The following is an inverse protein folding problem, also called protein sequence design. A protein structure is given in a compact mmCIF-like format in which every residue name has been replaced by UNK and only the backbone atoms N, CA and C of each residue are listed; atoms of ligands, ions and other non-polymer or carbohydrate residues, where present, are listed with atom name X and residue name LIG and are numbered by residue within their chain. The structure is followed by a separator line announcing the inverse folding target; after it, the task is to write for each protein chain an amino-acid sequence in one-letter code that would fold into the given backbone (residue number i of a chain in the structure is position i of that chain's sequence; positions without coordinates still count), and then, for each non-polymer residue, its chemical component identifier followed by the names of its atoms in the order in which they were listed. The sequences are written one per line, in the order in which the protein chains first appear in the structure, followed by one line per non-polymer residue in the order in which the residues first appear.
data_IF_943475637205
#
_entry.id   IF_943475637205
#
_cell.length_a   1.000
_cell.length_b   1.000
_cell.length_c   1.000
_cell.angle_alpha   90.00
_cell.angle_beta   90.00
_cell.angle_gamma   90.00
#
_symmetry.space_group_name_H-M   'P 1'
#
loop_
_entity.id
_entity.type
_entity.pdbx_description
1 polymer ?
#
# COMPACT_ATOMS: atom_id res chain seq x y z
N UNK A 1 50.02 -4.77 22.76
CA UNK A 1 48.54 -5.06 22.43
C UNK A 1 48.64 -4.38 21.29
N UNK A 2 48.54 -5.72 19.93
CA UNK A 2 48.24 -4.55 18.61
C UNK A 2 47.00 -4.84 18.44
N UNK A 3 46.11 -4.14 18.02
CA UNK A 3 44.84 -3.81 17.08
C UNK A 3 44.92 -4.17 15.97
N UNK A 4 44.34 -5.32 15.84
CA UNK A 4 44.23 -6.14 14.38
C UNK A 4 43.28 -4.99 13.40
N UNK A 5 43.65 -4.69 12.75
CA UNK A 5 42.87 -3.75 12.19
C UNK A 5 41.48 -4.77 11.31
N UNK A 6 40.18 -4.04 11.80
CA UNK A 6 39.74 -3.88 11.48
C UNK A 6 39.52 -4.25 10.27
N UNK A 7 38.84 -5.46 9.45
CA UNK A 7 38.98 -5.41 7.79
C UNK A 7 38.13 -4.38 7.03
N UNK A 8 39.14 -3.53 6.38
CA UNK A 8 38.30 -2.53 5.86
C UNK A 8 37.48 -2.73 5.03
N UNK A 9 35.92 -2.00 4.76
CA UNK A 9 34.81 -2.47 4.09
C UNK A 9 35.58 -2.50 2.63
N UNK A 10 35.71 -3.12 1.95
CA UNK A 10 35.70 -3.06 0.56
C UNK A 10 34.11 -3.30 -0.24
N UNK A 11 34.34 -2.00 -0.51
CA UNK A 11 32.56 -2.71 -1.37
C UNK A 11 32.17 -3.60 -2.49
N UNK A 12 31.61 -4.38 -2.03
CA UNK A 12 31.33 -5.79 -2.98
C UNK A 12 30.49 -5.19 -4.12
N UNK A 13 30.74 -5.81 -5.24
CA UNK A 13 30.34 -5.16 -6.37
C UNK A 13 28.54 -6.27 -6.68
N UNK A 14 27.85 -5.30 -7.01
CA UNK A 14 26.32 -5.90 -7.00
C UNK A 14 26.14 -6.05 -8.89
N UNK A 15 25.40 -7.34 -9.37
CA UNK A 15 25.20 -6.83 -10.89
C UNK A 15 23.61 -6.67 -10.74
N UNK A 16 23.15 -6.07 -11.76
CA UNK A 16 21.76 -6.08 -12.20
C UNK A 16 21.60 -5.54 -13.57
N UNK A 17 20.17 -5.73 -14.00
CA UNK A 17 19.72 -5.64 -15.62
C UNK A 17 19.10 -4.49 -15.68
N UNK A 18 19.18 -3.50 -17.13
CA UNK A 18 18.02 -2.66 -17.27
C UNK A 18 17.64 -3.20 -18.38
N UNK A 19 16.33 -2.96 -18.27
CA UNK A 19 15.04 -3.49 -18.52
C UNK A 19 14.36 -1.92 -19.63
N UNK A 20 14.14 -2.38 -20.49
CA UNK A 20 13.45 -1.27 -21.79
C UNK A 20 12.06 -0.98 -20.93
N UNK A 21 11.59 0.29 -20.22
CA UNK A 21 10.00 0.57 -19.79
C UNK A 21 8.57 0.42 -20.48
N UNK A 22 9.25 -0.29 -21.91
CA UNK A 22 7.92 -0.92 -23.05
C UNK A 22 8.01 -2.67 -22.38
N UNK A 23 9.13 -2.94 -21.81
CA UNK A 23 8.57 -4.72 -21.27
C UNK A 23 7.80 -4.19 -20.27
N UNK A 24 7.13 -3.09 -19.41
CA UNK A 24 6.33 -3.49 -18.45
C UNK A 24 5.10 -2.54 -18.70
N UNK A 25 4.05 -2.77 -18.09
CA UNK A 25 2.89 -1.88 -18.38
C UNK A 25 3.08 -0.48 -17.21
N UNK A 26 3.06 0.78 -18.04
CA UNK A 26 3.08 1.59 -16.83
C UNK A 26 2.11 2.05 -15.80
N UNK A 27 2.92 2.67 -14.70
CA UNK A 27 2.33 2.83 -13.44
C UNK A 27 1.77 3.83 -13.67
N UNK A 28 0.62 3.69 -12.60
CA UNK A 28 -0.29 4.19 -12.73
C UNK A 28 -0.26 6.05 -11.75
N UNK A 29 -0.43 7.01 -12.17
CA UNK A 29 0.09 8.00 -11.50
C UNK A 29 -1.11 8.79 -12.60
N UNK A 30 -2.18 9.48 -10.78
CA UNK A 30 -3.41 9.96 -11.15
C UNK A 30 -4.06 11.12 -10.04
N UNK A 31 -3.86 12.09 -10.39
CA UNK A 31 -4.89 13.36 -9.41
C UNK A 31 -6.19 13.01 -8.94
N UNK A 32 -6.49 11.88 -8.15
CA UNK A 32 -7.94 11.82 -7.86
C UNK A 32 -8.95 11.91 -6.38
N UNK A 33 -10.14 12.41 -6.46
CA UNK A 33 -10.37 12.45 -5.02
C UNK A 33 -10.62 10.83 -4.40
N UNK A 34 -9.97 11.43 -2.78
CA UNK A 34 -10.28 9.72 -2.29
C UNK A 34 -10.81 9.53 -0.86
N UNK A 35 -11.09 8.60 -0.34
CA UNK A 35 -12.22 8.40 0.61
C UNK A 35 -11.25 7.21 1.17
N UNK A 36 -11.46 7.45 2.41
CA UNK A 36 -10.99 6.10 3.91
C UNK A 36 -12.51 5.48 4.33
N UNK A 37 -13.05 4.13 4.28
CA UNK A 37 -13.70 3.87 4.75
C UNK A 37 -13.32 2.39 5.61
N UNK A 38 -13.77 2.46 6.89
CA UNK A 38 -13.38 1.50 7.49
C UNK A 38 -14.37 0.81 8.51
N UNK A 39 -14.73 -0.71 8.48
CA UNK A 39 -16.03 -1.09 9.85
C UNK A 39 -15.25 -1.29 11.05
N UNK A 40 -15.37 -0.49 11.94
CA UNK A 40 -15.03 -0.72 13.09
C UNK A 40 -15.75 -1.86 13.75
N UNK A 41 -15.15 -2.57 14.74
CA UNK A 41 -16.45 -3.33 15.96
C UNK A 41 -15.61 -2.74 17.28
N UNK A 42 -15.44 -1.63 18.04
CA UNK A 42 -15.19 -1.16 19.06
C UNK A 42 -15.71 -1.95 19.80
N UNK A 43 -16.72 -2.60 20.38
CA UNK A 43 -16.50 -3.56 21.52
C UNK A 43 -16.40 -4.88 21.55
N UNK A 44 -15.43 -5.07 20.83
CA UNK A 44 -15.19 -6.49 21.12
C UNK A 44 -13.76 -6.30 21.39
N UNK A 45 -13.42 -7.53 21.72
CA UNK A 45 -11.86 -7.38 22.21
C UNK A 45 -10.84 -8.32 20.94
N UNK A 46 -9.82 -7.38 20.79
CA UNK A 46 -9.08 -7.86 19.70
C UNK A 46 -7.75 -9.16 20.02
N UNK A 47 -8.14 -9.38 19.21
CA UNK A 47 -7.31 -11.50 19.64
C UNK A 47 -6.46 -11.55 17.75
N UNK A 48 -6.42 -10.75 17.08
CA UNK A 48 -5.26 -10.69 15.76
C UNK A 48 -5.05 -9.34 15.72
N UNK A 49 -3.57 -9.06 15.37
CA UNK A 49 -2.98 -8.06 15.08
C UNK A 49 -3.43 -8.36 13.46
N UNK A 50 -4.30 -7.42 12.75
CA UNK A 50 -4.37 -7.52 11.02
C UNK A 50 -3.02 -8.46 10.22
N UNK A 51 -3.12 -9.25 9.64
CA UNK A 51 -2.17 -9.69 9.20
C UNK A 51 -1.34 -9.33 8.08
N UNK A 52 -2.72 -8.44 7.61
CA UNK A 52 -2.43 -7.15 6.38
C UNK A 52 -1.69 -6.17 6.68
N UNK A 53 -0.11 -5.61 6.67
CA UNK A 53 0.29 -4.63 6.98
C UNK A 53 0.28 -3.30 5.41
N UNK A 54 -1.59 -3.81 5.23
CA UNK A 54 -1.69 -3.21 4.19
C UNK A 54 -2.58 -2.19 3.73
N UNK A 55 -2.68 -0.84 3.23
CA UNK A 55 -1.66 -1.33 1.71
C UNK A 55 -0.08 -0.57 2.80
N UNK A 56 0.87 -1.44 2.43
CA UNK A 56 1.96 -1.11 1.43
C UNK A 56 2.28 0.67 0.52
N UNK A 57 1.13 1.57 1.23
CA UNK A 57 0.54 2.64 1.03
C UNK A 57 1.77 3.18 1.65
N UNK A 58 2.02 5.05 1.33
CA UNK A 58 2.36 5.64 1.73
C UNK A 58 2.01 6.71 1.94
N UNK A 59 0.97 7.64 2.94
CA UNK A 59 0.66 9.07 2.34
C UNK A 59 0.99 9.70 3.02
N UNK A 60 1.87 10.66 1.85
CA UNK A 60 2.65 11.85 2.31
C UNK A 60 2.19 13.17 1.45
N UNK A 61 3.25 13.89 2.12
CA UNK A 61 3.17 15.34 1.58
C UNK A 61 4.48 15.70 0.47
N UNK A 62 4.63 15.93 -0.50
CA UNK A 62 5.82 16.43 -1.19
C UNK A 62 5.54 18.09 -1.82
N UNK A 63 5.77 18.82 -1.05
CA UNK A 63 5.46 20.47 -1.49
C UNK A 63 4.59 19.98 -1.12
N UNK A 64 3.38 21.10 -2.02
CA UNK A 64 1.83 20.90 -1.95
C UNK A 64 1.28 19.95 -2.32
N UNK A 65 2.01 18.89 -2.76
CA UNK A 65 0.74 17.63 -3.63
C UNK A 65 0.67 16.55 -2.14
N UNK A 66 -0.53 16.17 -1.74
CA UNK A 66 -0.61 15.32 -1.21
C UNK A 66 -0.68 13.83 -1.60
N UNK A 67 0.43 12.77 -1.58
CA UNK A 67 0.51 11.34 -2.07
C UNK A 67 0.18 10.98 -1.67
N UNK A 68 -0.35 9.25 -2.23
CA UNK A 68 -0.58 8.25 -1.48
C UNK A 68 0.26 7.10 -3.10
N UNK A 69 1.37 6.65 -2.31
CA UNK A 69 2.51 5.78 -2.87
C UNK A 69 2.27 4.58 -2.56
N UNK A 70 1.55 3.68 -3.52
CA UNK A 70 1.99 2.12 -3.43
C UNK A 70 3.04 1.47 -4.34
N UNK A 71 3.67 0.85 -3.06
CA UNK A 71 5.15 0.13 -4.08
C UNK A 71 4.79 -1.12 -4.50
N UNK A 72 3.16 -1.76 -4.36
CA UNK A 72 3.06 -3.06 -4.70
C UNK A 72 1.39 -2.85 -5.36
N UNK A 73 0.73 -3.68 -5.79
CA UNK A 73 -0.55 -3.79 -6.43
C UNK A 73 -1.52 -3.80 -5.11
N UNK A 74 -2.35 -2.55 -5.33
CA UNK A 74 -3.32 -2.79 -4.28
C UNK A 74 -5.07 -2.98 -4.71
N UNK A 75 -4.94 -2.52 -6.25
CA UNK A 75 -6.26 -2.72 -6.57
C UNK A 75 -6.56 -4.13 -6.80
N UNK A 76 -7.69 -3.85 -6.09
CA UNK A 76 -8.69 -6.16 -6.57
C UNK A 76 -8.53 -5.78 -7.88
N UNK A 77 -8.41 -7.11 -8.13
CA UNK A 77 -8.76 -7.67 -9.46
C UNK A 77 -10.31 -7.48 -9.38
N UNK A 78 -10.55 -6.70 -10.77
CA UNK A 78 -12.25 -6.83 -11.16
C UNK A 78 -12.41 -7.12 -12.85
N UNK A 79 -13.02 -8.50 -12.84
CA UNK A 79 -13.00 -8.88 -14.58
C UNK A 79 -13.94 -7.71 -15.20
N UNK A 80 -13.35 -6.60 -15.70
CA UNK A 80 -13.38 -6.24 -16.96
C UNK A 80 -13.89 -4.29 -16.96
N UNK A 81 -14.07 -3.97 -16.01
CA UNK A 81 -14.71 -2.36 -16.52
C UNK A 81 -14.47 -1.04 -15.48
N UNK A 82 -13.13 -1.12 -15.41
CA UNK A 82 -11.85 0.16 -14.57
C UNK A 82 -12.16 1.43 -15.68
N UNK A 83 -11.75 0.87 -16.64
CA UNK A 83 -11.43 1.95 -17.62
C UNK A 83 -10.28 2.02 -17.24
N UNK A 84 -9.27 3.39 -18.17
CA UNK A 84 -7.95 3.73 -17.97
C UNK A 84 -8.26 4.71 -16.43
N UNK A 85 -6.84 5.09 -15.93
CA UNK A 85 -7.33 5.83 -14.36
C UNK A 85 -7.52 7.38 -15.11
N UNK A 86 -7.68 7.16 -16.50
CA UNK A 86 -8.03 8.88 -16.75
C UNK A 86 -9.95 8.90 -16.79
N UNK A 87 -10.26 7.41 -16.56
CA UNK A 87 -11.69 7.53 -16.78
C UNK A 87 -12.17 7.62 -15.19
N UNK A 88 -11.35 7.60 -14.42
CA UNK A 88 -12.15 6.91 -13.03
C UNK A 88 -12.93 8.40 -12.45
N UNK A 89 -13.24 8.25 -11.20
CA UNK A 89 -13.94 9.77 -10.70
C UNK A 89 -13.50 9.83 -9.25
N UNK A 90 -12.57 8.37 -8.62
CA UNK A 90 -12.21 8.59 -7.35
C UNK A 90 -11.76 7.30 -7.08
N UNK A 91 -10.94 6.95 -6.01
CA UNK A 91 -10.80 5.85 -5.44
C UNK A 91 -10.51 5.65 -3.76
N UNK A 92 -11.46 4.89 -3.41
CA UNK A 92 -11.63 4.35 -2.13
C UNK A 92 -10.62 3.37 -1.68
N UNK A 93 -10.57 3.37 0.10
CA UNK A 93 -9.79 2.72 0.21
C UNK A 93 -9.97 2.07 1.86
N UNK A 94 -9.84 0.49 1.56
CA UNK A 94 -10.28 0.12 2.87
C UNK A 94 -9.18 -0.36 4.02
N UNK A 95 -9.20 -0.88 5.09
CA UNK A 95 -7.84 -1.52 5.87
C UNK A 95 -7.68 -2.36 4.94
N UNK A 96 -8.19 -3.04 3.59
CA UNK A 96 -8.04 -4.77 2.73
C UNK A 96 -7.41 -4.53 2.03
N UNK A 97 -8.38 -3.25 1.49
CA UNK A 97 -8.21 -3.20 -0.29
C UNK A 97 -8.12 -1.86 -1.04
N UNK A 98 -7.87 -1.41 -2.09
CA UNK A 98 -7.80 -0.17 -2.58
C UNK A 98 -9.01 -0.77 -3.80
N UNK A 99 -10.24 0.24 -3.97
CA UNK A 99 -10.88 0.14 -5.42
C UNK A 99 -11.35 1.31 -5.85
N UNK A 100 -11.84 1.40 -7.27
CA UNK A 100 -12.07 2.58 -8.17
C UNK A 100 -13.41 2.95 -7.90
N UNK A 101 -14.08 3.95 -7.26
CA UNK A 101 -15.25 4.51 -6.78
C UNK A 101 -16.15 4.24 -8.73
N UNK A 102 -16.95 3.44 -8.84
CA UNK A 102 -17.78 3.28 -9.90
C UNK A 102 -18.35 4.58 -10.20
N UNK A 103 -18.49 4.95 -11.87
CA UNK A 103 -19.61 6.07 -11.82
C UNK A 103 -20.97 5.50 -12.21
N UNK A 104 -21.41 3.98 -11.40
CA UNK A 104 -22.90 3.74 -10.91
C UNK A 104 -22.77 3.32 -9.67
N UNK A 105 -23.99 2.87 -8.77
CA UNK A 105 -24.02 2.16 -7.88
C UNK A 105 -23.29 1.01 -7.19
N UNK A 106 -22.26 1.28 -6.41
CA UNK A 106 -22.17 -0.18 -6.41
C UNK A 106 -21.35 -0.64 -4.96
N UNK A 107 -21.42 -2.01 -4.11
CA UNK A 107 -20.99 -2.60 -3.14
C UNK A 107 -19.52 -3.07 -3.22
N UNK A 108 -18.49 -2.25 -4.02
CA UNK A 108 -17.36 -2.84 -4.51
C UNK A 108 -16.17 -2.76 -3.53
N UNK A 109 -16.55 -2.46 -1.97
CA UNK A 109 -15.66 -2.77 -1.39
C UNK A 109 -16.08 -3.73 -0.27
N UNK A 110 -15.31 -4.34 -0.44
CA UNK A 110 -15.17 -5.30 1.06
C UNK A 110 -14.82 -4.84 2.27
N UNK A 111 -15.43 -4.76 3.35
CA UNK A 111 -15.14 -3.80 4.77
C UNK A 111 -15.13 -5.04 5.90
N UNK A 112 -15.05 -6.41 5.29
CA UNK A 112 -14.69 -7.83 6.36
C UNK A 112 -14.24 -8.63 5.34
N UNK A 113 -13.40 -9.34 5.75
CA UNK A 113 -12.45 -10.72 5.07
C UNK A 113 -12.27 -12.29 5.91
N UNK A 114 -12.15 -13.12 5.10
CA UNK A 114 -12.43 -14.63 5.68
C UNK A 114 -11.18 -14.88 5.97
N UNK A 115 -11.00 -16.18 7.01
CA UNK A 115 -9.85 -16.72 7.16
C UNK A 115 -10.64 -18.21 8.06
N UNK A 116 -10.15 -19.28 6.81
CA UNK A 116 -10.11 -20.47 7.98
C UNK A 116 -11.89 -20.99 7.97
N UNK A 117 -12.64 -20.44 7.56
CA UNK A 117 -13.94 -20.42 7.44
C UNK A 117 -14.94 -19.39 8.62
N UNK A 118 -13.96 -18.32 9.07
CA UNK A 118 -14.40 -17.58 10.09
C UNK A 118 -14.26 -16.49 9.51
N UNK A 119 -14.87 -15.35 9.44
CA UNK A 119 -15.11 -13.42 9.15
C UNK A 119 -14.05 -12.81 10.24
N UNK A 120 -13.08 -12.35 9.28
CA UNK A 120 -12.30 -11.41 10.15
C UNK A 120 -12.86 -10.08 9.99
N UNK A 121 -13.18 -9.55 11.31
CA UNK A 121 -13.60 -8.02 11.25
C UNK A 121 -12.48 -7.56 11.92
N UNK A 122 -12.34 -6.53 11.38
CA UNK A 122 -11.36 -4.91 12.29
C UNK A 122 -11.91 -4.41 13.57
N UNK A 123 -11.43 -4.68 14.63
CA UNK A 123 -11.82 -3.94 16.04
C UNK A 123 -11.48 -2.61 16.31
N UNK A 124 -9.95 -2.27 15.34
CA UNK A 124 -9.52 -0.86 15.36
C UNK A 124 -8.32 -0.60 14.32
N UNK A 125 -8.32 0.34 13.26
CA UNK A 125 -7.34 0.32 12.20
C UNK A 125 -7.08 1.74 11.50
N UNK A 126 -5.98 1.98 11.43
CA UNK A 126 -5.62 3.16 10.44
C UNK A 126 -5.58 2.52 8.85
N UNK A 127 -5.91 3.98 8.33
CA UNK A 127 -5.92 3.32 6.75
C UNK A 127 -4.58 3.49 6.09
N UNK A 128 -3.87 2.16 5.59
CA UNK A 128 -2.54 2.35 5.18
C UNK A 128 -1.70 2.23 6.36
N UNK A 129 -2.21 1.42 7.46
CA UNK A 129 -1.34 1.49 8.57
C UNK A 129 -1.77 0.08 10.11
N UNK A 130 -1.66 0.32 11.04
CA UNK A 130 -1.94 -1.02 11.51
C UNK A 130 -3.36 -1.31 11.54
N UNK A 131 -3.92 -2.19 11.87
CA UNK A 131 -5.20 -2.74 12.53
C UNK A 131 -5.26 -3.98 13.51
N UNK A 132 -6.00 -4.18 14.40
CA UNK A 132 -6.21 -5.19 15.23
C UNK A 132 -7.48 -5.70 14.86
N UNK A 133 -7.33 -7.11 14.54
CA UNK A 133 -8.72 -8.11 14.60
C UNK A 133 -9.25 -8.81 15.06
N UNK A 134 -10.85 -9.40 15.20
CA UNK A 134 -11.40 -10.49 15.99
C UNK A 134 -12.06 -11.17 14.65
N UNK A 135 -12.14 -12.65 14.77
CA UNK A 135 -12.30 -13.65 13.94
C UNK A 135 -13.66 -13.67 14.83
N UNK A 136 -14.64 -13.97 13.65
CA UNK A 136 -16.24 -14.60 14.22
C UNK A 136 -16.49 -15.61 14.02
N UNK A 137 -17.45 -16.79 13.77
CA UNK A 137 -17.71 -17.72 13.08
C UNK A 137 -18.77 -17.53 12.34
N UNK A 138 -19.70 -16.50 12.16
CA UNK A 138 -20.17 -16.15 11.07
C UNK A 138 -20.93 -14.46 11.18
N UNK A 139 -20.44 -13.92 10.36
CA UNK A 139 -20.75 -12.16 10.11
C UNK A 139 -20.90 -11.96 8.88
N UNK A 140 -22.39 -11.18 8.80
CA UNK A 140 -23.04 -10.64 7.81
C UNK A 140 -22.59 -9.62 7.36
N UNK A 141 -21.46 -8.55 6.73
CA UNK A 141 -21.26 -7.05 7.01
C UNK A 141 -22.48 -6.26 6.53
N UNK A 142 -22.59 -5.20 7.35
CA UNK A 142 -23.83 -4.03 6.89
C UNK A 142 -23.31 -3.54 5.51
N UNK A 143 -24.64 -3.68 4.64
CA UNK A 143 -24.65 -3.28 3.65
C UNK A 143 -23.94 -1.85 3.41
N UNK A 144 -23.35 -1.69 3.05
CA UNK A 144 -22.49 -0.24 2.40
C UNK A 144 -22.23 0.38 0.91
N UNK A 145 -23.07 1.17 0.43
CA UNK A 145 -23.17 1.60 -1.07
C UNK A 145 -22.35 2.65 -1.05
N UNK A 146 -21.54 3.19 -2.50
CA UNK A 146 -21.16 4.39 -2.46
C UNK A 146 -22.03 5.14 -3.81
N UNK A 147 -22.74 6.06 -3.55
CA UNK A 147 -23.38 6.84 -4.48
C UNK A 147 -23.10 7.31 -5.55
N UNK A 148 -22.47 8.41 -4.88
CA UNK A 148 -20.97 9.28 -5.44
C UNK A 148 -20.24 9.65 -4.80
N UNK A 149 -19.12 10.11 -5.70
CA UNK A 149 -17.76 10.87 -5.31
C UNK A 149 -17.82 12.30 -6.03
N UNK A 150 -17.90 13.54 -5.96
CA UNK A 150 -17.19 14.49 -6.08
C UNK A 150 -15.94 15.11 -5.66
N UNK A 151 -15.41 16.59 -5.42
CA UNK A 151 -14.29 16.98 -5.17
C UNK A 151 -14.45 17.22 -3.69
N UNK A 152 -15.59 17.92 -3.48
CA UNK A 152 -16.21 18.54 -2.40
C UNK A 152 -16.67 17.16 -1.02
N UNK A 153 -17.08 16.14 -1.71
CA UNK A 153 -18.18 14.94 -0.55
C UNK A 153 -18.34 13.99 -1.42
N UNK A 154 -18.22 12.74 -0.18
CA UNK A 154 -18.86 11.33 -0.34
C UNK A 154 -20.23 11.45 0.07
N UNK A 155 -21.05 10.72 -1.04
CA UNK A 155 -22.42 10.18 -0.46
C UNK A 155 -22.62 8.96 -0.63
N UNK A 156 -23.05 8.16 0.56
CA UNK A 156 -22.83 6.88 0.70
C UNK A 156 -24.24 6.44 1.48
N UNK A 157 -24.52 5.02 0.97
CA UNK A 157 -26.02 4.44 1.71
C UNK A 157 -25.59 3.70 2.46
N UNK A 158 -25.87 3.52 4.24
CA UNK A 158 -25.37 2.86 5.22
C UNK A 158 -26.60 2.14 5.74
N UNK A 159 -26.98 0.34 5.59
CA UNK A 159 -28.10 0.18 5.57
C UNK A 159 -29.44 0.70 5.71
N UNK A 160 -29.50 0.99 4.38
CA UNK A 160 -30.34 2.28 3.53
C UNK A 160 -30.88 3.47 4.32
N UNK A 161 -29.65 3.90 4.95
CA UNK A 161 -29.53 5.58 5.39
C UNK A 161 -28.23 6.21 4.79
N UNK A 162 -29.12 7.05 3.99
CA UNK A 162 -27.90 7.96 2.98
C UNK A 162 -27.52 8.65 4.18
N UNK A 163 -26.07 8.92 3.67
CA UNK A 163 -24.83 9.77 4.44
C UNK A 163 -24.12 10.52 3.54
N UNK A 164 -23.93 11.71 4.21
CA UNK A 164 -23.01 12.88 3.11
C UNK A 164 -21.39 13.34 4.25
N UNK A 165 -20.92 13.26 3.32
CA UNK A 165 -19.70 13.39 4.59
C UNK A 165 -18.72 14.36 3.75
N UNK A 166 -18.62 15.74 4.13
CA UNK A 166 -17.35 16.82 3.49
C UNK A 166 -16.17 15.96 3.40
N UNK A 167 -15.66 16.90 2.36
CA UNK A 167 -13.95 16.75 2.10
C UNK A 167 -13.11 17.58 3.53
N UNK A 168 -12.35 17.02 4.03
CA UNK A 168 -11.75 17.39 5.10
C UNK A 168 -12.10 17.00 6.12
N UNK A 169 -13.17 16.26 6.37
CA UNK A 169 -14.00 16.11 7.11
C UNK A 169 -13.53 14.45 7.47
N UNK A 170 -13.76 14.05 9.08
CA UNK A 170 -14.28 12.43 9.33
C UNK A 170 -15.20 12.29 10.03
N UNK A 171 -16.43 11.08 9.78
CA UNK A 171 -17.19 11.01 10.13
C UNK A 171 -17.63 9.27 10.75
N UNK A 172 -18.30 9.36 11.81
CA UNK A 172 -18.45 7.64 12.53
C UNK A 172 -20.16 7.58 12.55
N UNK A 173 -20.42 6.96 11.46
CA UNK A 173 -22.23 5.99 11.32
C UNK A 173 -22.19 4.87 12.45
N UNK A 174 -22.49 5.02 13.28
CA UNK A 174 -22.94 3.74 13.97
C UNK A 174 -24.29 3.06 13.49
N UNK A 175 -23.69 1.72 13.55
CA UNK A 175 -24.79 1.06 12.52
C UNK A 175 -26.01 0.16 13.34
N UNK A 176 -26.61 -0.52 13.30
CA UNK A 176 -27.78 -1.52 13.66
C UNK A 176 -26.62 -2.50 14.63
N UNK A 177 -27.16 -2.85 16.30
CA UNK A 177 -26.62 -3.66 16.83
C UNK A 177 -26.66 -5.44 16.43
N UNK A 178 -25.39 -5.68 15.96
CA UNK A 178 -25.74 -7.07 16.17
C UNK A 178 -25.02 -8.27 17.25
N UNK A 179 -25.40 -9.37 17.26
CA UNK A 179 -24.91 -10.71 18.21
C UNK A 179 -24.21 -11.04 17.44
N UNK A 180 -22.88 -11.50 17.96
CA UNK A 180 -21.55 -12.34 17.21
C UNK A 180 -20.84 -13.23 17.81
N UNK A 181 -20.79 -14.29 17.33
CA UNK A 181 -19.44 -15.97 17.87
C UNK A 181 -18.75 -15.55 17.53
N UNK A 182 -17.92 -15.21 18.29
CA UNK A 182 -16.47 -15.72 18.25
C UNK A 182 -15.22 -16.61 18.03
N UNK A 183 -14.67 -16.99 16.76
CA UNK A 183 -14.12 -18.47 16.42
C UNK A 183 -13.57 -18.73 17.30
N UNK A 184 -12.59 -18.46 18.44
CA UNK A 184 -11.54 -18.68 19.29
C UNK A 184 -11.97 -19.02 20.52
N UNK A 185 -12.96 -19.18 20.40
CA UNK A 185 -13.97 -19.88 22.09
C UNK A 185 -14.08 -18.71 22.84
N UNK A 186 -14.37 -17.81 22.52
CA UNK A 186 -14.91 -16.85 23.94
C UNK A 186 -16.24 -17.25 24.47
N UNK A 187 -16.39 -16.90 25.65
CA UNK A 187 -17.77 -17.01 26.63
C UNK A 187 -19.10 -16.31 25.68
N UNK A 188 -19.66 -17.37 24.70
CA UNK A 188 -20.81 -17.18 23.95
C UNK A 188 -21.07 -15.95 23.07
N UNK A 189 -22.48 -15.88 22.65
CA UNK A 189 -22.75 -14.72 22.01
C UNK A 189 -22.03 -13.05 22.58
N UNK A 190 -21.45 -12.33 21.80
CA UNK A 190 -21.30 -11.10 22.23
C UNK A 190 -22.01 -10.28 21.32
N UNK A 191 -22.27 -9.01 22.10
CA UNK A 191 -23.26 -8.06 21.43
C UNK A 191 -22.15 -6.95 20.65
N UNK A 192 -22.11 -6.14 19.73
CA UNK A 192 -21.12 -5.21 19.41
C UNK A 192 -22.30 -4.57 18.48
N UNK A 193 -21.71 -2.92 18.15
CA UNK A 193 -22.30 -2.23 17.50
C UNK A 193 -21.08 -1.47 16.78
N UNK A 194 -21.56 -2.04 15.69
CA UNK A 194 -20.60 -2.03 14.16
C UNK A 194 -20.31 -0.42 14.16
N UNK A 195 -19.59 0.07 14.05
CA UNK A 195 -19.19 1.80 13.22
C UNK A 195 -18.48 1.87 11.94
N UNK A 196 -19.26 2.69 10.61
CA UNK A 196 -18.44 2.58 9.43
C UNK A 196 -17.96 3.95 10.02
N UNK A 197 -16.56 4.31 9.61
CA UNK A 197 -15.87 5.49 9.86
C UNK A 197 -15.31 5.59 8.26
N UNK A 198 -15.34 7.37 8.27
CA UNK A 198 -15.32 7.69 6.51
C UNK A 198 -14.61 8.99 7.21
N UNK A 199 -13.87 8.88 6.14
CA UNK A 199 -12.63 10.02 6.08
C UNK A 199 -12.79 10.85 4.48
N UNK A 200 -13.10 11.32 4.33
CA UNK A 200 -12.61 12.30 3.10
C UNK A 200 -11.59 13.51 2.95
N UNK A 201 -10.76 13.43 2.93
CA UNK A 201 -9.35 13.98 2.73
C UNK A 201 -9.18 14.71 1.52
N UNK A 202 -9.92 14.78 0.63
CA UNK A 202 -9.97 15.36 -0.78
C UNK A 202 -9.49 14.14 -1.91
N UNK A 203 -8.25 15.32 -2.96
CA UNK A 203 -7.63 14.70 -3.75
C UNK A 203 -6.62 14.35 -3.41
N UNK A 204 -6.33 13.53 -4.00
CA UNK A 204 -4.52 12.70 -3.72
C UNK A 204 -4.08 12.34 -4.76
N UNK A 205 -2.47 13.07 -5.24
CA UNK A 205 -1.91 12.13 -6.28
C UNK A 205 -1.73 10.34 -6.04
N UNK A 206 -2.26 9.74 -6.84
CA UNK A 206 -1.83 8.27 -6.26
C UNK A 206 -0.69 7.89 -7.65
N UNK A 207 0.24 7.56 -6.92
CA UNK A 207 1.13 6.87 -7.46
C UNK A 207 0.93 4.93 -6.93
N UNK A 208 0.66 4.15 -7.95
CA UNK A 208 0.80 2.61 -7.97
C UNK A 208 1.24 1.89 -9.31
N UNK A 209 1.26 0.46 -9.06
CA UNK A 209 2.10 -0.30 -10.30
C UNK A 209 0.17 -0.48 -11.30
N UNK A 210 0.98 -0.78 -12.48
CA UNK A 210 -0.42 -1.25 -12.88
C UNK A 210 -1.24 -2.34 -12.54
N UNK A 211 -2.31 -2.68 -12.79
CA UNK A 211 -3.40 -3.21 -12.59
C UNK A 211 -2.11 -4.87 -12.88
N UNK A 212 -2.33 -5.66 -12.21
CA UNK A 212 -1.78 -7.36 -12.29
C UNK A 212 0.00 -6.79 -13.02
N UNK A 213 0.67 -5.97 -12.28
CA UNK A 213 1.83 -5.59 -12.90
C UNK A 213 2.93 -7.11 -11.60
N UNK A 214 3.80 -7.17 -12.83
CA UNK A 214 4.83 -7.96 -11.90
C UNK A 214 6.55 -7.54 -11.79
N UNK A 215 5.73 -6.25 -11.31
CA UNK A 215 6.92 -5.15 -10.90
C UNK A 215 6.49 -4.88 -9.50
N UNK A 216 7.75 -4.33 -8.44
CA UNK A 216 7.31 -3.50 -7.47
C UNK A 216 7.76 -1.70 -7.94
N UNK A 217 6.53 -1.30 -7.55
CA UNK A 217 6.93 0.64 -8.21
C UNK A 217 7.45 1.38 -6.97
N UNK A 218 8.66 1.93 -7.69
CA UNK A 218 9.37 3.15 -6.45
C UNK A 218 9.41 4.89 -6.56
N UNK A 219 9.85 5.51 -5.86
CA UNK A 219 9.95 7.02 -6.60
C UNK A 219 11.07 6.99 -7.66
N UNK A 220 11.02 7.79 -8.27
CA UNK A 220 12.15 8.40 -9.28
C UNK A 220 13.65 8.25 -8.19
N UNK A 221 13.95 9.17 -7.05
CA UNK A 221 14.87 9.52 -6.39
C UNK A 221 15.74 10.25 -7.32
N UNK A 222 15.36 10.31 -8.61
CA UNK A 222 16.16 11.69 -8.90
C UNK A 222 17.60 10.75 -9.57
N UNK A 223 17.00 9.05 -9.30
CA UNK A 223 18.35 8.58 -10.36
C UNK A 223 18.26 8.66 -11.54
N UNK A 224 18.98 8.45 -12.59
CA UNK A 224 18.68 8.51 -14.13
C UNK A 224 19.91 6.66 -14.15
N UNK A 225 18.98 5.45 -14.06
CA UNK A 225 19.51 3.83 -14.84
C UNK A 225 20.44 4.22 -16.16
N UNK A 226 20.20 4.91 -16.69
CA UNK A 226 21.89 5.14 -17.87
C UNK A 226 22.88 5.61 -17.23
N UNK A 227 22.77 6.32 -16.13
CA UNK A 227 24.22 6.55 -15.40
C UNK A 227 24.79 5.53 -14.28
N UNK A 228 23.89 4.71 -13.60
CA UNK A 228 24.11 3.71 -12.92
C UNK A 228 25.14 2.88 -13.08
N UNK A 229 26.15 2.46 -12.38
CA UNK A 229 27.13 1.69 -13.19
C UNK A 229 26.93 0.09 -13.11
N UNK A 230 27.22 -0.46 -13.84
CA UNK A 230 26.99 -2.36 -13.61
C UNK A 230 27.84 -2.81 -14.10
N UNK A 231 28.67 -3.67 -13.14
CA UNK A 231 28.46 -4.06 -11.86
C UNK A 231 28.48 -2.60 -10.89
N UNK A 232 27.29 -2.43 -10.07
CA UNK A 232 27.46 -1.26 -8.91
C UNK A 232 28.41 -1.63 -7.78
N UNK A 233 29.36 -0.89 -7.47
CA UNK A 233 29.96 -0.75 -6.39
C UNK A 233 29.26 -0.39 -4.88
N UNK A 234 28.69 -1.85 -4.05
CA UNK A 234 28.00 -1.12 -3.11
C UNK A 234 28.74 -0.98 -1.87
N UNK A 235 28.77 0.13 -1.10
CA UNK A 235 28.97 0.29 0.10
C UNK A 235 28.60 -0.20 1.52
N UNK A 236 29.46 -1.33 1.88
CA UNK A 236 29.47 -1.29 3.38
C UNK A 236 29.65 -0.77 4.74
N UNK A 237 29.12 -1.04 5.88
CA UNK A 237 29.43 -0.54 6.76
C UNK A 237 29.27 -1.57 8.07
N UNK A 238 29.98 -2.03 9.06
CA UNK A 238 29.86 -3.10 9.48
C UNK A 238 29.85 -4.75 9.30
N UNK A 239 29.83 -4.91 7.49
CA UNK A 239 28.83 -5.66 6.87
C UNK A 239 27.63 -5.96 6.57
N UNK A 240 27.13 -5.12 6.44
CA UNK A 240 26.03 -4.19 6.25
C UNK A 240 25.62 -3.57 5.10
N UNK A 241 24.60 -3.45 4.24
CA UNK A 241 24.31 -2.04 3.18
C UNK A 241 24.47 -1.06 4.06
N UNK A 242 25.16 -0.61 3.06
CA UNK A 242 25.21 1.16 3.66
C UNK A 242 24.07 2.09 2.87
N UNK A 243 23.11 2.14 3.18
CA UNK A 243 21.74 3.03 2.42
C UNK A 243 22.22 4.28 2.05
N UNK A 244 22.74 5.14 2.44
CA UNK A 244 23.11 6.20 3.02
C UNK A 244 24.17 6.69 2.04
N UNK A 245 25.80 5.60 2.16
CA UNK A 245 26.40 5.63 1.21
C UNK A 245 26.15 5.20 -0.06
N UNK A 246 25.40 4.23 -0.64
CA UNK A 246 24.65 3.85 -1.92
C UNK A 246 24.26 5.09 -2.50
N UNK A 247 23.41 6.06 -1.54
CA UNK A 247 22.46 7.19 -1.88
C UNK A 247 23.61 8.41 -2.40
N UNK A 248 24.58 8.70 -1.61
CA UNK A 248 25.66 9.22 -1.99
C UNK A 248 26.19 8.81 -3.28
N UNK A 249 26.98 7.55 -2.98
CA UNK A 249 27.80 7.11 -4.37
C UNK A 249 27.01 6.88 -5.99
N UNK A 250 25.69 7.42 -5.50
CA UNK A 250 24.69 7.80 -6.97
C UNK A 250 24.26 9.10 -7.07
N UNK A 251 24.63 9.93 -6.39
CA UNK A 251 24.53 11.32 -6.00
C UNK A 251 23.02 11.83 -6.12
N UNK A 252 22.18 10.79 -5.03
CA UNK A 252 21.25 10.74 -4.45
C UNK A 252 20.97 11.97 -3.22
N UNK A 253 20.33 12.94 -3.26
CA UNK A 253 20.54 13.96 -2.48
C UNK A 253 19.14 13.55 -1.33
N UNK A 254 19.37 12.42 -0.29
CA UNK A 254 18.15 11.68 0.11
C UNK A 254 17.27 13.39 1.39
N UNK A 255 18.50 13.97 1.77
CA UNK A 255 18.06 14.67 2.89
C UNK A 255 17.03 15.81 2.55
N UNK A 256 17.01 16.31 1.43
CA UNK A 256 15.80 16.99 0.59
C UNK A 256 14.76 15.98 0.45
N UNK A 257 14.55 15.16 0.76
CA UNK A 257 13.27 13.76 0.38
C UNK A 257 12.72 13.74 1.79
N UNK A 258 11.29 13.35 1.40
CA UNK A 258 10.23 13.11 2.46
C UNK A 258 10.67 12.33 3.17
N UNK A 259 10.13 11.97 4.65
CA UNK A 259 10.68 10.46 5.47
C UNK A 259 10.24 9.21 4.89
N UNK A 260 8.98 9.48 3.68
CA UNK A 260 8.47 8.37 2.94
C UNK A 260 9.28 7.93 1.73
N UNK A 261 9.99 8.64 1.28
CA UNK A 261 11.01 8.23 0.20
C UNK A 261 11.77 7.97 0.75
N UNK A 262 12.97 8.10 1.60
CA UNK A 262 14.23 7.48 2.33
C UNK A 262 13.85 6.09 3.21
N UNK A 263 12.72 5.95 3.33
CA UNK A 263 12.20 4.18 3.83
C UNK A 263 12.16 3.51 2.25
N UNK A 264 11.33 4.06 1.60
CA UNK A 264 10.98 3.24 0.15
C UNK A 264 12.75 3.43 -0.54
N UNK A 265 13.83 4.08 -0.34
CA UNK A 265 14.92 4.22 -0.96
C UNK A 265 16.10 2.90 -0.16
N UNK A 266 15.33 2.77 1.25
CA UNK A 266 16.18 2.15 1.82
C UNK A 266 15.65 0.54 1.40
N UNK A 267 14.19 0.06 1.14
CA UNK A 267 13.78 -0.81 0.63
C UNK A 267 14.33 -1.09 -0.92
N UNK A 268 14.01 -0.28 -1.56
CA UNK A 268 14.99 -0.75 -3.21
C UNK A 268 16.15 -1.07 -2.97
N UNK A 269 16.90 -0.12 -2.34
CA UNK A 269 18.32 -0.51 -2.13
C UNK A 269 18.83 -2.19 -1.41
N UNK A 270 17.94 -2.47 -0.19
CA UNK A 270 17.56 -3.48 0.12
C UNK A 270 17.91 -4.70 -1.09
N UNK A 271 16.46 -4.43 -1.22
CA UNK A 271 15.96 -5.20 -2.63
C UNK A 271 16.65 -4.98 -3.85
N UNK A 272 17.17 -4.39 -4.36
CA UNK A 272 18.15 -4.63 -5.72
C UNK A 272 19.27 -4.85 -5.63
N UNK A 273 20.06 -3.75 -4.49
CA UNK A 273 21.59 -3.95 -4.24
C UNK A 273 21.93 -4.83 -3.50
N UNK A 274 21.61 -5.42 -1.85
CA UNK A 274 22.06 -6.17 -0.98
C UNK A 274 22.63 -7.46 -1.63
N UNK A 275 24.33 -7.07 -0.83
CA UNK A 275 25.60 -7.83 -1.30
C UNK A 275 25.20 -9.17 -0.42
N UNK A 276 24.32 -9.52 -0.17
CA UNK A 276 23.95 -10.39 0.70
C UNK A 276 22.85 -11.10 0.23
N UNK A 277 22.11 -10.61 -0.20
CA UNK A 277 20.46 -11.21 -0.95
C UNK A 277 21.32 -12.26 -1.72
N UNK A 278 20.81 -13.72 -1.16
CA UNK A 278 20.73 -14.80 -1.39
C UNK A 278 19.70 -15.24 -2.45
N UNK A 279 19.63 -14.71 -3.66
CA UNK A 279 18.97 -14.17 -5.21
C UNK A 279 19.83 -15.34 -6.36
N UNK A 280 19.30 -16.20 -6.81
CA UNK A 280 19.89 -16.90 -7.82
C UNK A 280 19.49 -15.95 -9.00
N UNK A 281 18.89 -14.83 -8.65
CA UNK A 281 18.44 -14.09 -10.51
C UNK A 281 19.19 -12.46 -10.25
N UNK A 282 19.44 -12.08 -11.05
CA UNK A 282 20.15 -10.86 -11.21
C UNK A 282 19.09 -9.46 -11.74
N UNK A 283 19.17 -8.70 -10.64
CA UNK A 283 17.63 -7.72 -10.10
C UNK A 283 17.57 -7.06 -11.19
N UNK A 284 16.48 -7.22 -11.87
CA UNK A 284 16.09 -6.44 -12.90
C UNK A 284 15.16 -4.71 -13.05
N UNK A 285 15.44 -3.58 -13.46
CA UNK A 285 15.16 -2.88 -13.12
C UNK A 285 15.02 -2.10 -14.28
N UNK A 286 14.00 -1.11 -13.94
CA UNK A 286 13.13 -0.40 -15.30
C UNK A 286 13.31 0.84 -14.61
N UNK A 287 13.20 2.04 -15.76
CA UNK A 287 12.72 3.19 -15.44
C UNK A 287 11.80 3.64 -16.54
N UNK A 288 10.29 4.46 -15.99
CA UNK A 288 9.21 4.76 -16.71
C UNK A 288 9.75 6.18 -17.01
N UNK A 289 8.82 6.45 -17.95
CA UNK A 289 9.39 8.07 -18.83
C UNK A 289 8.82 9.33 -17.45
N UNK A 290 7.83 8.79 -16.42
CA UNK A 290 7.29 9.35 -15.27
C UNK A 290 8.84 9.84 -14.33
N UNK A 291 9.81 9.11 -14.28
CA UNK A 291 11.02 9.01 -13.88
C UNK A 291 11.57 7.59 -12.67
N UNK A 292 9.54 7.21 -12.67
CA UNK A 292 9.55 6.21 -11.89
C UNK A 292 10.62 4.89 -12.04
N UNK A 293 10.51 4.45 -10.78
CA UNK A 293 11.66 2.68 -11.11
C UNK A 293 11.01 1.72 -10.60
N UNK A 294 10.80 0.97 -11.59
CA UNK A 294 9.93 -0.46 -11.21
C UNK A 294 11.45 -1.85 -10.90
N UNK A 295 11.04 -2.37 -10.00
CA UNK A 295 11.89 -3.18 -10.06
C UNK A 295 10.96 -4.93 -9.92
N UNK A 296 11.70 -5.58 -11.22
CA UNK A 296 10.79 -6.54 -11.56
C UNK A 296 10.65 -7.74 -10.28
N UNK A 297 9.88 -8.35 -10.34
CA UNK A 297 9.81 -9.39 -9.04
C UNK A 297 9.50 -10.87 -10.03
N UNK A 298 10.01 -11.44 -9.89
CA UNK A 298 10.55 -12.80 -10.20
C UNK A 298 8.89 -13.31 -9.87
N UNK A 299 7.88 -14.19 -10.76
CA UNK A 299 7.05 -14.99 -10.52
C UNK A 299 7.62 -16.32 -9.82
N UNK A 300 7.85 -16.25 -8.63
CA UNK A 300 8.04 -17.45 -8.25
C UNK A 300 7.21 -18.37 -8.91
N UNK A 301 7.72 -19.65 -9.96
CA UNK A 301 6.79 -20.37 -10.85
C UNK A 301 6.20 -20.88 -9.80
N UNK A 302 4.57 -20.64 -9.82
CA UNK A 302 3.65 -21.25 -9.01
C UNK A 302 3.60 -23.28 -9.38
N UNK A 303 4.24 -23.86 -8.23
CA UNK A 303 3.19 -25.15 -7.98
C UNK A 303 2.38 -24.50 -7.35
#
# INVERSE_FOLDING_TARGET
MSETPTAADRPTTVRWERSPHGEFPAPIIARLPYAELKLEHPDLEPTGYGESFFPDAVPYASGDTHRIFYWRSALRDGTGDRGPPATWEGICATPATLGVVPTAESNVFDLVSSRDDATVVTVDATIAGESTTALLESYAAPTVRVLERSESRLRLVAEGTEYAVRTGTRRRISLAERTVERADGGDGATTTTPELVVRVPGERELHHPALGADYRLFPSFGVDLETVPNPLPVPTTNGELDHEALAESLSLDLSARPYPERVLWQAIATTAFDPHARSETVPRLCQFPTGHVGLSVDRDGGE
#
